data_IF_268141081839
#
_entry.id   IF_268141081839
#
_cell.length_a   1.000
_cell.length_b   1.000
_cell.length_c   1.000
_cell.angle_alpha   90.00
_cell.angle_beta   90.00
_cell.angle_gamma   90.00
#
_symmetry.space_group_name_H-M   'P 1'
#
loop_
_entity.id
_entity.type
_entity.pdbx_description
1 polymer ?
#
# COMPACT_ATOMS: atom_id res chain seq x y z
N UNK A 1 36.67 -29.22 1.69
CA UNK A 1 36.62 -28.37 0.60
C UNK A 1 37.82 -27.62 0.96
N UNK A 2 38.88 -28.17 -0.12
CA UNK A 2 40.39 -27.71 -0.21
C UNK A 2 40.18 -26.93 -1.52
N UNK A 3 40.53 -25.48 -1.12
CA UNK A 3 40.96 -24.83 -2.02
C UNK A 3 42.42 -24.81 -2.19
N UNK A 4 43.15 -24.85 -3.19
CA UNK A 4 44.93 -24.79 -3.22
C UNK A 4 45.10 -23.31 -4.05
N UNK A 5 46.48 -22.78 -3.84
CA UNK A 5 46.77 -21.49 -4.30
C UNK A 5 48.14 -22.21 -4.89
N UNK A 6 48.62 -22.46 -6.30
CA UNK A 6 50.07 -22.05 -6.68
C UNK A 6 50.47 -20.81 -7.02
N UNK A 7 51.66 -20.83 -6.42
CA UNK A 7 52.64 -19.26 -6.67
C UNK A 7 53.57 -20.14 -8.61
N UNK A 8 54.28 -19.70 -9.10
CA UNK A 8 54.95 -18.42 -9.23
C UNK A 8 55.87 -18.30 -10.44
N UNK A 9 55.87 -17.18 -10.44
CA UNK A 9 57.10 -16.85 -11.26
C UNK A 9 58.00 -15.84 -10.88
N UNK A 10 59.56 -16.16 -10.96
CA UNK A 10 59.87 -14.95 -10.69
C UNK A 10 61.56 -14.80 -11.83
N UNK A 11 61.57 -13.77 -12.11
CA UNK A 11 63.04 -12.87 -12.26
C UNK A 11 63.47 -11.38 -12.27
N UNK A 12 63.98 -10.71 -11.65
CA UNK A 12 64.65 -10.09 -11.48
C UNK A 12 64.70 -9.04 -12.43
N UNK A 13 65.24 -8.12 -11.91
CA UNK A 13 66.34 -6.91 -11.51
C UNK A 13 66.63 -5.70 -12.75
N UNK A 14 66.42 -4.41 -12.71
CA UNK A 14 67.35 -3.38 -13.18
C UNK A 14 66.85 -2.14 -13.08
N UNK A 15 68.43 -1.34 -12.54
CA UNK A 15 68.77 -0.81 -11.59
C UNK A 15 68.15 1.21 -11.85
N UNK A 16 68.16 1.90 -11.11
CA UNK A 16 68.48 3.45 -10.66
C UNK A 16 68.09 4.29 -11.49
N UNK A 17 67.25 5.64 -11.25
CA UNK A 17 67.26 7.07 -11.89
C UNK A 17 67.26 7.39 -10.52
N UNK A 18 67.42 8.90 -10.02
CA UNK A 18 67.41 9.29 -8.98
C UNK A 18 66.65 10.75 -9.05
N UNK A 19 66.06 11.61 -7.84
CA UNK A 19 66.39 13.15 -7.62
C UNK A 19 66.20 14.30 -8.92
N UNK A 20 64.69 14.31 -8.72
CA UNK A 20 64.46 15.68 -7.77
C UNK A 20 62.86 16.07 -7.91
N UNK A 21 62.89 16.61 -6.42
CA UNK A 21 61.47 17.43 -6.26
C UNK A 21 61.25 19.22 -6.66
N UNK A 22 60.25 19.73 -6.62
CA UNK A 22 58.77 19.28 -6.96
C UNK A 22 58.14 20.81 -7.55
N UNK A 23 57.03 20.75 -7.53
CA UNK A 23 55.97 21.83 -7.87
C UNK A 23 54.87 21.07 -7.58
N UNK A 24 53.81 21.72 -6.85
CA UNK A 24 52.81 22.12 -6.38
C UNK A 24 51.67 21.42 -7.40
N UNK A 25 50.28 20.54 -7.72
CA UNK A 25 49.26 20.30 -7.39
C UNK A 25 48.49 20.25 -6.39
N UNK A 26 48.07 21.35 -5.21
CA UNK A 26 46.92 21.07 -4.18
C UNK A 26 45.90 21.17 -5.25
N UNK A 27 45.09 20.03 -5.00
CA UNK A 27 43.79 19.51 -4.90
C UNK A 27 43.45 18.88 -4.37
N UNK A 28 42.74 19.52 -3.16
CA UNK A 28 41.30 19.44 -2.09
C UNK A 28 40.63 17.92 -1.75
N UNK A 29 41.27 17.35 -0.68
CA UNK A 29 40.35 16.40 -0.19
C UNK A 29 38.95 16.81 -0.45
N UNK A 30 38.27 15.63 -1.37
CA UNK A 30 36.86 15.60 -0.59
C UNK A 30 36.99 14.18 0.00
N UNK A 31 36.89 14.32 1.10
CA UNK A 31 36.58 13.20 2.06
C UNK A 31 34.82 12.52 1.37
N UNK A 32 34.61 12.04 0.04
CA UNK A 32 33.05 11.88 0.45
C UNK A 32 32.97 10.92 0.66
N UNK A 33 33.05 11.28 2.44
CA UNK A 33 31.99 10.11 3.21
C UNK A 33 31.43 9.45 1.93
N UNK A 34 30.84 8.02 1.75
CA UNK A 34 29.40 7.43 1.44
C UNK A 34 28.88 7.87 2.51
N UNK A 35 28.08 8.94 2.29
CA UNK A 35 27.08 8.76 3.21
C UNK A 35 26.10 7.98 2.83
N UNK A 36 25.69 7.44 3.81
CA UNK A 36 24.20 6.03 3.69
C UNK A 36 23.83 6.50 2.04
N UNK A 37 24.39 5.42 1.13
CA UNK A 37 23.59 5.35 -0.11
C UNK A 37 22.28 4.13 0.35
N UNK A 38 21.09 4.65 0.70
CA UNK A 38 19.54 4.15 0.70
C UNK A 38 19.48 4.10 -0.85
N UNK A 39 20.01 3.23 -2.16
CA UNK A 39 19.55 3.13 -2.98
C UNK A 39 18.34 3.06 -3.35
N UNK A 40 17.20 4.36 -3.78
CA UNK A 40 15.72 3.83 -3.71
C UNK A 40 15.76 2.70 -4.73
N UNK A 41 15.47 1.29 -4.64
CA UNK A 41 15.10 0.37 -5.53
C UNK A 41 13.84 0.23 -5.62
N UNK A 42 13.32 0.24 -7.08
CA UNK A 42 12.62 -0.18 -7.61
C UNK A 42 12.08 -1.47 -7.84
N UNK A 43 10.86 -1.91 -6.72
CA UNK A 43 10.58 -3.09 -6.91
C UNK A 43 9.33 -3.88 -7.49
N UNK A 44 9.15 -4.46 -8.65
CA UNK A 44 8.06 -5.13 -9.49
C UNK A 44 7.01 -5.44 -9.02
N UNK A 45 5.97 -5.84 -8.36
CA UNK A 45 4.97 -6.56 -7.96
C UNK A 45 4.19 -7.25 -9.18
N UNK A 46 4.17 -8.08 -9.44
CA UNK A 46 3.50 -8.94 -10.86
C UNK A 46 2.61 -9.80 -9.62
N UNK A 47 1.15 -9.86 -10.55
CA UNK A 47 -0.01 -10.56 -9.88
C UNK A 47 -0.04 -12.20 -11.23
N UNK A 48 0.13 -13.22 -10.45
CA UNK A 48 -0.23 -14.79 -11.21
C UNK A 48 -1.47 -14.78 -12.38
N UNK A 49 -2.28 -14.37 -12.42
CA UNK A 49 -3.77 -14.09 -12.41
C UNK A 49 -4.70 -12.50 -12.81
N UNK A 50 -4.68 -12.36 -13.75
CA UNK A 50 -5.85 -11.15 -14.09
C UNK A 50 -6.75 -11.03 -12.61
N UNK A 51 -6.79 -9.79 -12.28
CA UNK A 51 -7.96 -9.40 -10.65
C UNK A 51 -8.95 -8.34 -11.76
N UNK A 52 -10.25 -8.94 -11.88
CA UNK A 52 -11.53 -7.98 -12.13
C UNK A 52 -10.77 -8.08 -14.09
N UNK A 53 -10.69 -8.66 -14.48
CA UNK A 53 -10.56 -8.95 -15.58
C UNK A 53 -9.23 -8.09 -16.43
N UNK A 54 -8.16 -7.19 -15.29
CA UNK A 54 -7.04 -6.59 -15.90
C UNK A 54 -5.96 -7.31 -15.39
N UNK A 55 -5.40 -7.48 -16.24
CA UNK A 55 -3.79 -7.57 -16.13
C UNK A 55 -2.76 -6.22 -14.92
N UNK A 56 -2.43 -6.62 -14.12
CA UNK A 56 -1.94 -5.90 -12.74
C UNK A 56 -0.49 -6.06 -12.75
N UNK A 57 0.58 -4.61 -12.08
CA UNK A 57 1.44 -4.71 -12.04
C UNK A 57 1.88 -3.40 -11.38
N UNK A 58 2.30 -3.69 -9.63
CA UNK A 58 2.68 -2.25 -8.92
C UNK A 58 4.54 -2.41 -9.05
N UNK A 59 4.41 -1.12 -10.00
CA UNK A 59 6.12 -0.36 -9.46
C UNK A 59 6.84 0.38 -8.20
N UNK A 60 6.93 -0.37 -7.00
CA UNK A 60 7.16 0.22 -5.80
C UNK A 60 7.94 0.53 -5.33
N UNK A 61 8.90 2.17 -5.56
CA UNK A 61 9.52 2.52 -5.43
C UNK A 61 10.26 2.84 -3.87
N UNK A 62 10.51 1.69 -2.67
CA UNK A 62 10.47 1.94 -1.34
C UNK A 62 11.54 3.10 -0.77
N UNK A 63 10.77 3.52 0.21
CA UNK A 63 11.29 4.81 1.27
C UNK A 63 11.18 4.61 2.80
N UNK A 64 11.93 4.71 3.46
CA UNK A 64 12.58 4.75 5.18
C UNK A 64 11.62 6.29 5.53
N UNK A 65 10.03 6.11 6.03
CA UNK A 65 9.61 6.93 6.81
C UNK A 65 9.77 6.82 8.47
N UNK A 66 10.60 7.58 8.87
CA UNK A 66 11.07 7.59 10.07
C UNK A 66 10.18 8.63 10.98
N UNK A 67 8.95 7.59 11.37
CA UNK A 67 7.80 8.80 11.86
C UNK A 67 7.95 8.35 13.07
N UNK A 68 8.10 9.16 14.24
CA UNK A 68 8.40 9.37 15.71
C UNK A 68 7.18 9.36 16.40
N UNK A 69 6.54 8.16 16.34
CA UNK A 69 5.69 7.91 17.62
C UNK A 69 5.45 6.24 17.66
N UNK A 70 5.39 5.60 18.95
CA UNK A 70 4.98 4.44 19.18
C UNK A 70 5.11 3.11 19.02
N UNK A 71 5.92 2.89 17.76
CA UNK A 71 6.89 1.69 17.44
C UNK A 71 8.13 2.03 17.44
N UNK A 72 9.31 1.24 17.77
CA UNK A 72 10.10 0.98 17.62
C UNK A 72 10.97 1.01 16.15
N UNK A 73 10.06 0.72 15.34
CA UNK A 73 10.36 0.40 13.89
C UNK A 73 10.01 1.45 13.16
N UNK A 74 10.86 1.30 11.95
CA UNK A 74 10.26 3.03 10.65
C UNK A 74 9.34 1.91 10.34
N UNK A 75 8.76 3.12 9.44
CA UNK A 75 7.50 2.88 8.39
C UNK A 75 8.55 2.60 6.64
N UNK A 76 8.14 1.97 5.98
CA UNK A 76 8.83 1.39 5.35
C UNK A 76 7.47 1.85 3.58
N UNK A 77 7.34 3.36 3.74
CA UNK A 77 6.61 3.56 2.23
C UNK A 77 7.03 3.98 1.38
N UNK A 78 6.65 4.15 -0.06
CA UNK A 78 7.14 4.35 -1.45
C UNK A 78 6.16 4.56 -1.98
N UNK A 79 6.87 5.72 -3.04
CA UNK A 79 5.86 6.54 -4.28
C UNK A 79 5.66 4.75 -4.71
N UNK A 80 4.12 4.38 -5.04
CA UNK A 80 3.89 3.31 -6.19
C UNK A 80 3.26 3.53 -7.16
N UNK A 81 3.29 2.68 -8.31
CA UNK A 81 2.48 3.29 -9.94
C UNK A 81 1.97 2.07 -10.05
N UNK A 82 0.66 1.74 -10.12
CA UNK A 82 -0.51 0.86 -10.48
C UNK A 82 -0.56 0.98 -12.08
N UNK A 83 -0.13 0.08 -13.08
CA UNK A 83 -0.71 -0.26 -14.37
C UNK A 83 -1.46 -1.46 -14.35
N UNK A 84 -2.86 -1.51 -14.57
CA UNK A 84 -3.66 -1.91 -15.16
C UNK A 84 -3.98 -2.53 -16.90
N UNK A 85 -3.87 -3.64 -17.47
CA UNK A 85 -4.17 -3.66 -18.78
C UNK A 85 -5.53 -4.41 -18.70
N UNK A 86 -6.80 -3.96 -19.52
CA UNK A 86 -7.86 -4.71 -19.75
C UNK A 86 -7.50 -5.91 -20.87
N UNK A 87 -7.78 -7.26 -20.05
CA UNK A 87 -7.88 -7.75 -20.79
C UNK A 87 -8.41 -8.59 -22.37
N UNK A 88 -9.61 -7.50 -22.36
CA UNK A 88 -10.50 -7.95 -23.95
C UNK A 88 -10.02 -6.62 -24.24
N UNK A 89 -9.91 -5.52 -24.74
CA UNK A 89 -9.21 -4.68 -25.82
C UNK A 89 -7.74 -3.94 -25.46
N UNK A 90 -6.88 -4.35 -24.43
CA UNK A 90 -5.61 -4.17 -24.02
C UNK A 90 -5.53 -2.18 -23.67
N UNK A 91 -6.73 -1.87 -23.07
CA UNK A 91 -6.51 -0.51 -22.70
C UNK A 91 -5.72 -0.45 -21.55
N UNK A 92 -5.38 0.33 -21.34
CA UNK A 92 -3.91 0.51 -20.03
C UNK A 92 -4.29 2.06 -19.52
N UNK A 93 -4.02 1.73 -18.15
CA UNK A 93 -4.63 2.57 -17.00
C UNK A 93 -3.39 2.18 -16.10
N UNK A 94 -3.38 3.93 -16.00
CA UNK A 94 -2.55 3.81 -14.70
C UNK A 94 -2.09 5.12 -13.40
N UNK A 95 -2.20 4.74 -12.31
CA UNK A 95 -2.32 5.78 -11.18
C UNK A 95 -1.05 5.41 -10.11
N UNK A 96 -1.09 6.64 -9.59
CA UNK A 96 0.39 6.98 -8.29
C UNK A 96 -0.57 6.54 -7.31
N UNK A 97 0.33 5.81 -6.34
CA UNK A 97 -0.26 6.30 -4.51
C UNK A 97 0.60 5.94 -3.81
N UNK A 98 0.65 5.77 -2.66
CA UNK A 98 1.59 5.74 -1.52
C UNK A 98 1.59 4.25 -1.24
N UNK A 99 2.41 3.31 -0.89
CA UNK A 99 1.97 1.92 -0.60
C UNK A 99 3.06 1.92 0.24
N UNK A 100 2.44 0.79 1.44
CA UNK A 100 3.46 0.95 3.08
C UNK A 100 3.69 -0.83 2.52
N UNK A 101 4.72 -1.13 2.93
CA UNK A 101 5.48 -2.22 3.39
C UNK A 101 4.62 -3.63 3.83
N UNK A 102 3.86 -3.02 5.17
CA UNK A 102 2.73 -3.78 5.85
C UNK A 102 1.44 -3.57 5.05
N UNK A 103 1.52 -3.04 4.38
CA UNK A 103 -0.07 -3.15 3.49
C UNK A 103 -0.40 -4.08 2.35
N UNK A 104 1.31 -4.41 2.00
CA UNK A 104 1.81 -5.32 0.90
C UNK A 104 0.69 -6.82 1.58
N UNK A 105 1.04 -6.96 2.38
CA UNK A 105 1.10 -9.01 3.14
C UNK A 105 -0.23 -8.82 3.84
N UNK A 106 -0.47 -9.93 3.80
CA UNK A 106 -1.93 -11.20 4.74
C UNK A 106 -1.14 -11.68 5.88
N UNK A 107 0.44 -11.65 5.17
CA UNK A 107 1.22 -12.82 6.62
C UNK A 107 2.37 -12.10 6.70
N UNK A 108 2.19 -12.27 8.32
CA UNK A 108 3.14 -11.73 9.31
C UNK A 108 4.71 -12.23 9.02
N UNK A 109 4.71 -12.97 8.33
CA UNK A 109 6.19 -13.67 7.97
C UNK A 109 6.48 -13.13 6.63
N UNK A 110 5.93 -13.18 5.57
CA UNK A 110 6.57 -12.57 4.40
C UNK A 110 6.84 -11.14 5.00
N UNK A 111 5.64 -10.37 5.61
CA UNK A 111 5.60 -8.98 5.88
C UNK A 111 7.29 -8.91 6.64
N UNK A 112 7.53 -9.52 7.72
CA UNK A 112 8.76 -9.35 7.90
C UNK A 112 10.21 -10.14 7.58
N UNK A 113 9.80 -10.89 6.49
CA UNK A 113 10.89 -11.15 5.75
C UNK A 113 11.11 -9.97 4.16
N UNK A 114 10.67 -9.45 3.83
CA UNK A 114 10.43 -8.10 2.99
C UNK A 114 10.82 -7.05 3.87
N UNK A 115 10.25 -6.94 4.90
CA UNK A 115 11.31 -5.46 6.27
C UNK A 115 11.99 -5.63 6.27
N UNK A 116 13.36 -7.44 6.44
CA UNK A 116 14.64 -7.56 6.38
C UNK A 116 15.64 -6.82 5.39
N UNK A 117 14.73 -7.66 4.12
CA UNK A 117 14.93 -7.30 2.74
C UNK A 117 15.68 -5.82 2.73
N UNK A 118 14.44 -4.73 3.06
CA UNK A 118 14.59 -3.44 2.74
C UNK A 118 15.94 -2.85 3.84
N UNK A 119 15.98 -3.03 5.11
CA UNK A 119 17.29 -2.56 5.86
C UNK A 119 17.74 -2.98 5.56
N UNK A 120 18.41 -4.07 5.18
CA UNK A 120 19.23 -4.90 4.28
C UNK A 120 19.93 -4.74 3.21
N UNK A 121 19.21 -3.46 2.48
CA UNK A 121 19.62 -2.95 1.34
C UNK A 121 19.39 -4.15 -0.12
N UNK A 122 18.77 -5.48 0.62
CA UNK A 122 18.48 -6.21 -0.33
C UNK A 122 17.25 -6.84 -0.70
N UNK A 123 16.47 -6.16 -1.37
CA UNK A 123 15.22 -6.41 -1.83
C UNK A 123 15.18 -6.59 -3.06
N UNK A 124 14.01 -8.16 -3.69
CA UNK A 124 14.08 -8.35 -4.76
C UNK A 124 13.48 -7.12 -5.67
N UNK A 125 14.44 -7.82 -6.66
CA UNK A 125 13.89 -6.45 -8.23
C UNK A 125 12.16 -7.05 -8.55
N UNK A 126 11.89 -7.92 -8.09
CA UNK A 126 10.48 -8.97 -8.59
C UNK A 126 10.10 -9.05 -7.39
N UNK A 127 8.18 -9.28 -7.30
CA UNK A 127 7.88 -9.82 -6.30
C UNK A 127 6.66 -10.54 -7.25
N UNK A 128 6.45 -11.90 -6.40
CA UNK A 128 5.15 -12.42 -7.66
C UNK A 128 3.93 -12.86 -6.81
N UNK A 129 2.99 -12.14 -6.72
CA UNK A 129 2.09 -13.02 -5.84
C UNK A 129 0.92 -14.29 -6.58
N UNK A 130 0.93 -15.14 -5.88
CA UNK A 130 0.13 -15.75 -6.23
C UNK A 130 -1.43 -15.88 -5.74
N UNK A 131 -2.17 -15.14 -6.20
CA UNK A 131 -3.51 -14.28 -6.31
C UNK A 131 -4.00 -15.49 -6.70
N UNK A 132 -4.44 -16.70 -5.57
CA UNK A 132 -5.79 -17.55 -5.68
C UNK A 132 -6.89 -17.07 -5.35
N UNK A 133 -8.23 -17.09 -6.22
CA UNK A 133 -9.27 -16.68 -5.47
C UNK A 133 -9.66 -18.47 -4.45
N UNK A 134 -9.20 -17.63 -3.05
CA UNK A 134 -9.63 -17.93 -2.07
C UNK A 134 -10.96 -17.89 -2.05
N UNK A 135 -12.32 -18.61 -2.18
CA UNK A 135 -13.43 -17.77 -2.03
C UNK A 135 -13.36 -18.60 -0.24
N UNK A 136 -12.90 -17.28 0.19
CA UNK A 136 -12.82 -17.30 1.89
C UNK A 136 -14.51 -17.60 1.88
N UNK A 137 -15.43 -18.18 3.12
CA UNK A 137 -16.15 -18.21 3.25
C UNK A 137 -16.41 -16.89 4.00
N UNK A 138 -17.14 -16.20 3.08
CA UNK A 138 -17.86 -14.53 3.28
C UNK A 138 -18.84 -15.10 4.63
N UNK A 139 -17.95 -14.23 5.83
CA UNK A 139 -18.95 -14.50 6.97
C UNK A 139 -19.90 -13.74 6.48
N UNK A 140 -21.11 -14.33 6.47
CA UNK A 140 -22.82 -13.84 6.39
C UNK A 140 -22.81 -12.97 7.46
N UNK A 141 -22.30 -12.44 8.10
CA UNK A 141 -22.48 -11.91 9.47
C UNK A 141 -21.32 -10.10 8.89
N UNK A 142 -20.45 -10.60 7.65
CA UNK A 142 -19.51 -9.54 7.34
C UNK A 142 -19.49 -9.12 6.06
N UNK A 143 -20.34 -9.16 5.25
CA UNK A 143 -20.43 -8.76 3.76
C UNK A 143 -19.16 -7.78 2.96
N UNK A 144 -18.09 -7.78 4.08
CA UNK A 144 -17.16 -6.79 3.79
C UNK A 144 -15.62 -7.12 3.79
N UNK A 145 -15.84 -8.50 4.38
CA UNK A 145 -14.58 -9.14 4.90
C UNK A 145 -13.08 -9.54 4.21
N UNK A 146 -13.57 -9.30 2.34
CA UNK A 146 -12.47 -9.46 1.61
C UNK A 146 -11.72 -8.33 1.30
N UNK A 147 -12.54 -7.13 1.15
CA UNK A 147 -12.48 -5.69 0.42
C UNK A 147 -11.06 -5.22 1.56
N UNK A 148 -11.85 -6.03 3.34
CA UNK A 148 -10.92 -4.71 4.26
C UNK A 148 -9.59 -5.54 4.66
N UNK A 149 -8.98 -6.96 3.85
CA UNK A 149 -8.34 -7.31 3.97
C UNK A 149 -7.00 -7.59 2.74
N UNK A 150 -7.56 -6.63 1.99
CA UNK A 150 -7.36 -6.51 -0.04
C UNK A 150 -5.90 -5.75 0.33
N UNK A 151 -4.46 -5.86 0.37
CA UNK A 151 -3.46 -5.22 0.32
C UNK A 151 -2.75 -4.32 -0.60
N UNK A 152 -3.82 -4.41 -1.89
CA UNK A 152 -2.83 -3.52 -2.99
C UNK A 152 -4.37 -2.71 -3.21
N UNK A 153 -5.08 -3.19 -4.09
CA UNK A 153 -6.00 -2.72 -4.26
C UNK A 153 -7.03 -3.50 -4.80
N UNK A 154 -8.67 -3.29 -5.03
CA UNK A 154 -9.79 -4.27 -4.95
C UNK A 154 -11.16 -3.78 -6.02
N UNK A 155 -12.01 -4.32 -6.53
CA UNK A 155 -12.56 -3.65 -7.19
C UNK A 155 -14.42 -3.83 -6.22
N UNK A 156 -14.76 -2.71 -6.88
CA UNK A 156 -16.63 -2.41 -6.04
C UNK A 156 -16.78 -1.85 -6.37
N UNK A 157 -18.14 -1.81 -6.87
CA UNK A 157 -19.79 -0.99 -7.16
C UNK A 157 -19.57 0.00 -5.74
N UNK A 158 -18.87 1.27 -5.39
CA UNK A 158 -19.72 2.11 -4.75
C UNK A 158 -20.30 3.23 -5.47
N UNK A 159 -20.81 3.07 -6.65
CA UNK A 159 -21.58 4.09 -7.05
C UNK A 159 -22.80 3.95 -7.40
N UNK A 160 -22.93 2.89 -7.29
CA UNK A 160 -24.43 2.28 -7.40
C UNK A 160 -25.15 1.89 -9.04
N UNK A 161 -24.34 1.56 -9.99
CA UNK A 161 -24.61 2.02 -11.33
C UNK A 161 -24.29 0.53 -12.12
N UNK A 162 -23.65 -0.81 -11.17
CA UNK A 162 -23.52 -1.87 -10.99
C UNK A 162 -22.09 -2.47 -12.31
N UNK A 163 -21.19 -1.49 -11.89
CA UNK A 163 -20.12 -1.47 -12.73
C UNK A 163 -19.04 -1.01 -11.20
N UNK A 164 -18.19 -2.23 -11.28
CA UNK A 164 -16.90 -1.67 -10.44
C UNK A 164 -16.02 -0.52 -10.57
N UNK A 165 -15.55 0.34 -9.41
CA UNK A 165 -14.45 1.23 -9.41
C UNK A 165 -13.46 0.44 -9.13
N UNK A 166 -11.93 1.07 -9.24
CA UNK A 166 -11.15 0.90 -8.57
C UNK A 166 -10.61 1.15 -7.27
N UNK A 167 -10.56 0.88 -6.49
CA UNK A 167 -10.11 0.89 -5.10
C UNK A 167 -8.54 1.05 -5.03
N UNK A 168 -7.62 1.91 -4.16
CA UNK A 168 -6.59 1.95 -3.69
C UNK A 168 -6.56 2.44 -2.55
N UNK A 169 -5.96 1.44 -1.85
CA UNK A 169 -5.44 1.81 -0.13
C UNK A 169 -4.42 2.44 0.09
N UNK A 170 -4.13 3.75 0.48
CA UNK A 170 -3.16 4.34 1.04
C UNK A 170 -3.21 4.58 2.45
N UNK A 171 -2.27 5.05 2.97
CA UNK A 171 -1.55 5.44 4.28
C UNK A 171 -1.69 6.97 4.57
N UNK A 172 -2.52 7.23 5.37
CA UNK A 172 -2.49 8.76 5.53
C UNK A 172 -1.28 9.17 6.25
N UNK A 173 -0.04 9.54 5.59
CA UNK A 173 0.92 10.02 6.46
C UNK A 173 0.82 10.85 7.52
N UNK A 174 -0.24 11.56 7.15
CA UNK A 174 -0.37 13.55 7.63
C UNK A 174 -1.27 12.94 9.08
N UNK A 175 -1.93 12.13 9.46
CA UNK A 175 -2.67 11.87 10.57
C UNK A 175 -2.06 10.81 11.36
N UNK A 176 -1.69 11.28 12.31
CA UNK A 176 -1.33 10.62 13.40
C UNK A 176 -2.40 9.30 14.25
N UNK A 177 -2.28 8.12 13.54
CA UNK A 177 -3.07 6.79 13.46
C UNK A 177 -3.02 6.88 12.06
N UNK A 178 -3.22 4.54 12.40
CA UNK A 178 -2.76 4.22 11.30
C UNK A 178 -4.56 4.43 10.50
N UNK A 179 -4.91 5.26 9.72
CA UNK A 179 -6.05 4.66 8.98
C UNK A 179 -5.84 4.54 7.72
N UNK A 180 -6.16 3.53 7.23
CA UNK A 180 -6.10 3.49 5.66
C UNK A 180 -7.17 4.69 4.94
N UNK A 181 -6.77 5.29 4.14
CA UNK A 181 -7.65 6.58 3.18
C UNK A 181 -7.59 5.45 1.67
N UNK A 182 -9.24 5.50 1.58
CA UNK A 182 -9.03 4.91 -0.08
C UNK A 182 -9.24 6.04 -0.87
N UNK A 183 -8.89 5.90 -2.14
CA UNK A 183 -8.92 6.45 -3.45
C UNK A 183 -9.58 5.70 -4.29
N UNK A 184 -10.58 6.16 -4.82
CA UNK A 184 -11.55 5.32 -5.25
C UNK A 184 -11.70 5.94 -6.75
N UNK A 185 -11.37 5.42 -8.16
CA UNK A 185 -11.27 5.61 -9.55
C UNK A 185 -12.69 4.89 -10.34
N UNK A 186 -13.49 5.84 -10.78
CA UNK A 186 -14.29 5.19 -12.38
C UNK A 186 -13.22 4.93 -13.51
N UNK A 187 -13.85 3.97 -14.39
CA UNK A 187 -12.76 3.84 -15.31
C UNK A 187 -13.89 4.47 -16.67
N UNK A 188 -13.56 5.60 -17.36
CA UNK A 188 -13.93 6.43 -17.95
C UNK A 188 -13.02 6.10 -19.70
N UNK A 189 -13.69 5.39 -21.07
CA UNK A 189 -12.72 5.34 -21.88
C UNK A 189 -11.74 4.80 -22.05
N UNK A 190 -10.65 5.50 -21.87
CA UNK A 190 -8.86 5.70 -21.78
C UNK A 190 -8.40 6.08 -19.93
N UNK A 191 -9.00 6.31 -19.67
CA UNK A 191 -8.94 7.38 -18.11
C UNK A 191 -9.22 6.81 -16.94
N UNK A 192 -8.81 6.92 -15.80
CA UNK A 192 -9.29 7.20 -14.85
C UNK A 192 -10.07 8.41 -13.80
N UNK A 193 -11.29 8.10 -13.68
CA UNK A 193 -11.53 9.84 -13.10
C UNK A 193 -12.04 9.55 -11.25
N UNK A 194 -10.93 10.29 -10.70
CA UNK A 194 -11.11 9.77 -8.95
C UNK A 194 -12.06 10.53 -8.75
N UNK A 195 -12.90 9.96 -7.62
CA UNK A 195 -13.95 9.64 -6.71
C UNK A 195 -13.20 11.09 -5.55
N UNK A 196 -14.18 12.10 -5.51
CA UNK A 196 -13.58 13.23 -4.66
C UNK A 196 -14.51 13.03 -3.33
N UNK A 197 -13.96 12.93 -2.01
CA UNK A 197 -14.37 12.58 -0.48
C UNK A 197 -14.57 11.29 -0.48
N UNK A 198 -14.19 10.13 -0.58
CA UNK A 198 -14.80 8.51 -0.22
C UNK A 198 -14.98 8.50 1.05
N UNK A 199 -15.57 8.08 1.92
CA UNK A 199 -15.91 8.11 3.13
C UNK A 199 -14.48 6.89 4.21
N UNK A 200 -13.73 7.58 4.67
CA UNK A 200 -12.61 6.57 4.83
C UNK A 200 -12.61 5.58 5.75
N UNK A 201 -14.01 5.86 6.88
CA UNK A 201 -13.72 4.61 7.43
C UNK A 201 -15.21 3.88 6.88
N UNK A 202 -15.78 3.32 5.66
CA UNK A 202 -16.57 2.68 4.98
C UNK A 202 -16.33 1.12 5.34
N UNK A 203 -14.78 0.65 4.96
CA UNK A 203 -14.48 -0.48 5.32
C UNK A 203 -13.77 -0.66 6.90
N UNK A 204 -14.08 0.22 7.69
CA UNK A 204 -13.30 -0.17 8.98
C UNK A 204 -14.38 -1.04 9.49
N UNK A 205 -13.85 -2.18 10.67
CA UNK A 205 -14.33 -2.90 11.48
C UNK A 205 -13.76 -3.30 12.76
N UNK A 206 -13.72 -1.98 13.72
CA UNK A 206 -13.33 -1.87 14.87
C UNK A 206 -14.48 -1.75 15.55
N UNK A 207 -13.76 -1.73 16.99
CA UNK A 207 -14.74 -1.86 18.24
C UNK A 207 -15.34 -0.40 18.41
N UNK A 208 -14.24 0.61 17.46
CA UNK A 208 -15.00 2.32 17.46
C UNK A 208 -16.13 2.52 16.02
N UNK A 209 -15.67 1.62 15.22
CA UNK A 209 -16.62 1.94 13.52
C UNK A 209 -16.52 0.64 13.03
N UNK A 210 -17.85 0.77 12.78
CA UNK A 210 -17.78 -0.26 11.24
C UNK A 210 -18.82 0.58 9.93
N UNK A 211 -18.29 0.53 9.40
CA UNK A 211 -18.91 0.68 8.03
C UNK A 211 -19.39 -0.05 7.46
N UNK A 212 -20.59 0.12 6.37
CA UNK A 212 -21.35 -0.89 5.07
C UNK A 212 -22.12 0.01 4.00
N UNK A 213 -21.96 -0.71 3.33
CA UNK A 213 -22.86 -0.22 1.82
C UNK A 213 -24.14 -0.81 1.21
N UNK A 214 -25.25 0.12 1.72
CA UNK A 214 -26.28 -0.14 1.09
C UNK A 214 -26.86 0.01 -0.01
N UNK A 215 -26.78 -1.23 -0.93
CA UNK A 215 -26.87 -0.93 -2.45
C UNK A 215 -28.44 -0.99 -2.31
N UNK A 216 -29.56 -1.18 -1.32
CA UNK A 216 -30.93 -0.75 -1.64
C UNK A 216 -31.29 0.75 -1.63
N UNK A 217 -30.85 1.80 -1.02
CA UNK A 217 -30.89 2.59 -0.70
C UNK A 217 -29.69 3.35 -0.97
N UNK A 218 -28.75 2.81 -2.04
CA UNK A 218 -27.84 3.68 -2.66
C UNK A 218 -26.78 4.71 -1.50
N UNK A 219 -26.35 4.30 -0.65
CA UNK A 219 -25.97 4.92 0.56
C UNK A 219 -24.88 3.95 0.97
N UNK A 220 -23.75 4.65 1.64
CA UNK A 220 -22.89 4.11 2.71
C UNK A 220 -23.01 5.18 3.85
N UNK A 221 -23.14 3.50 4.91
CA UNK A 221 -23.26 4.11 6.14
C UNK A 221 -21.82 3.92 7.01
N UNK A 222 -21.50 4.50 7.75
CA UNK A 222 -20.68 4.63 9.44
C UNK A 222 -21.08 4.45 10.46
N UNK A 223 -21.21 3.73 11.28
CA UNK A 223 -21.32 4.02 12.42
C UNK A 223 -20.22 3.91 13.66
N UNK A 224 -20.15 4.83 14.53
CA UNK A 224 -19.35 5.63 15.27
C UNK A 224 -19.48 5.24 16.78
N UNK A 225 -18.92 4.09 17.29
CA UNK A 225 -19.33 3.94 18.57
C UNK A 225 -18.90 4.46 19.62
N UNK A 226 -19.68 5.19 20.30
CA UNK A 226 -19.08 6.24 21.69
C UNK A 226 -19.28 4.86 22.92
N UNK A 227 -19.79 4.49 22.68
CA UNK A 227 -20.36 3.51 24.21
C UNK A 227 -20.53 2.35 23.35
N UNK A 228 -21.30 1.37 24.36
CA UNK A 228 -21.55 0.02 24.03
C UNK A 228 -23.60 0.54 23.65
N UNK A 229 -24.04 1.23 24.23
CA UNK A 229 -25.07 1.72 24.00
C UNK A 229 -25.49 2.81 23.49
N UNK A 230 -24.73 3.30 22.86
CA UNK A 230 -24.67 4.62 22.00
C UNK A 230 -23.60 5.11 20.90
N UNK A 231 -24.02 5.43 19.95
CA UNK A 231 -23.50 5.58 18.41
C UNK A 231 -23.80 6.21 17.61
N UNK A 232 -23.00 7.34 16.74
CA UNK A 232 -23.22 8.09 15.60
C UNK A 232 -23.90 7.39 14.45
N UNK A 233 -24.60 7.29 13.34
CA UNK A 233 -24.68 7.00 12.30
C UNK A 233 -24.61 7.92 11.03
N UNK A 234 -23.46 8.16 10.29
CA UNK A 234 -23.34 9.10 9.09
C UNK A 234 -23.77 8.17 7.54
N UNK A 235 -24.36 9.06 7.00
CA UNK A 235 -24.89 8.45 5.79
C UNK A 235 -24.48 9.54 4.75
N UNK A 236 -23.72 8.57 3.93
CA UNK A 236 -23.36 9.69 2.46
C UNK A 236 -23.84 8.92 1.63
N UNK A 237 -24.02 9.81 0.60
CA UNK A 237 -24.73 9.27 -0.95
C UNK A 237 -24.03 9.78 -2.41
N UNK A 238 -23.94 9.61 -3.20
CA UNK A 238 -23.48 10.27 -4.33
C UNK A 238 -24.28 11.80 -4.72
N UNK A 239 -23.50 13.07 -4.80
CA UNK A 239 -23.79 14.15 -5.18
C UNK A 239 -24.99 14.55 -6.68
N UNK A 240 -26.25 15.00 -5.98
CA UNK A 240 -26.93 14.90 -7.23
C UNK A 240 -26.25 15.80 -8.77
N UNK A 241 -25.26 16.51 -7.77
CA UNK A 241 -24.83 17.92 -9.06
C UNK A 241 -23.18 17.65 -9.31
N UNK A 242 -22.63 16.21 -8.27
CA UNK A 242 -21.80 16.08 -8.55
C UNK A 242 -21.35 14.32 -8.74
N UNK A 243 -21.15 14.02 -10.10
CA UNK A 243 -20.87 12.45 -10.13
C UNK A 243 -20.17 11.48 -9.45
N UNK A 244 -19.30 12.29 -9.17
CA UNK A 244 -17.73 11.92 -8.78
C UNK A 244 -17.59 12.57 -7.13
N UNK A 245 -18.56 12.24 -6.13
CA UNK A 245 -18.30 13.30 -4.78
C UNK A 245 -19.39 12.78 -4.14
N UNK A 246 -19.14 11.96 -3.09
CA UNK A 246 -19.99 11.30 -1.74
C UNK A 246 -20.07 12.79 -1.25
N UNK A 247 -20.97 12.83 -0.50
CA UNK A 247 -21.95 14.00 0.05
C UNK A 247 -22.58 13.35 1.48
N UNK A 248 -21.98 13.95 3.17
CA UNK A 248 -22.49 13.32 4.14
C UNK A 248 -23.70 14.68 4.21
N UNK A 249 -24.76 13.40 4.30
CA UNK A 249 -26.22 14.43 4.03
C UNK A 249 -27.26 14.04 5.45
N UNK A 250 -26.53 13.18 6.49
CA UNK A 250 -27.61 12.84 7.43
C UNK A 250 -26.11 12.22 8.52
N UNK A 251 -26.50 13.13 9.69
CA UNK A 251 -26.02 11.72 10.78
C UNK A 251 -27.50 11.85 11.49
N UNK A 252 -27.06 10.45 12.33
CA UNK A 252 -28.20 10.04 13.29
C UNK A 252 -27.21 9.77 14.95
N UNK A 253 -27.99 10.27 15.93
CA UNK A 253 -27.33 9.51 17.31
C UNK A 253 -28.07 8.74 17.78
N UNK A 254 -27.83 7.20 17.62
CA UNK A 254 -28.46 6.02 18.33
C UNK A 254 -28.37 5.43 19.65
N UNK A 255 -29.59 5.68 20.38
CA UNK A 255 -29.48 5.00 21.91
C UNK A 255 -29.97 3.84 21.46
N UNK A 256 -29.30 2.47 22.24
CA UNK A 256 -30.14 1.37 22.46
C UNK A 256 -30.32 1.24 24.32
N UNK A 257 -31.40 0.55 24.60
CA UNK A 257 -31.71 0.41 25.89
C UNK A 257 -30.58 -1.06 26.43
N UNK A 258 -30.29 -1.51 25.23
CA UNK A 258 -29.51 -2.73 25.30
C UNK A 258 -28.44 -2.69 24.75
N UNK A 259 -27.04 -3.18 25.30
CA UNK A 259 -25.59 -2.93 24.83
C UNK A 259 -25.22 -3.88 23.39
N UNK A 260 -25.18 -3.58 23.04
CA UNK A 260 -24.64 -3.89 21.13
C UNK A 260 -23.22 -4.95 21.65
N UNK A 261 -23.64 -6.43 21.87
CA UNK A 261 -22.55 -7.37 21.62
C UNK A 261 -22.64 -7.29 20.17
N UNK A 262 -21.48 -6.66 19.69
CA UNK A 262 -20.66 -7.34 18.73
C UNK A 262 -19.30 -8.46 19.23
N UNK A 263 -20.09 -9.37 18.70
CA UNK A 263 -19.33 -10.69 19.08
C UNK A 263 -17.50 -10.31 18.42
N UNK A 264 -16.90 -10.47 19.77
CA UNK A 264 -15.59 -10.26 19.46
C UNK A 264 -15.61 -11.58 19.25
N UNK A 265 -15.15 -12.15 18.29
CA UNK A 265 -14.05 -13.43 18.14
C UNK A 265 -12.96 -13.17 19.34
N UNK A 266 -12.54 -13.62 20.20
CA UNK A 266 -11.40 -14.31 20.96
C UNK A 266 -10.18 -14.62 19.68
N UNK A 267 -8.98 -14.14 19.91
CA UNK A 267 -8.18 -14.36 19.35
C UNK A 267 -7.98 -15.58 19.42
#
# INVERSE_FOLDING_TARGET
MRILFFGRANTRLGKIIRRWKPILALLFIFIISCGNRTSSQTVQIQFAKPINGFTATIYWTSKSLKIHRYFEREMVVGKAILELERTTDKVKYKVDYNLLIDTLLVDSDFEKSMYECFVNNNLPEVIAINNEEKKEILDKEDPLSQERNEPFFFFKDVNFDGNDELLLVEEDLKVIGTHKTWRVFEFKDDKLVEFLYFPPDVFACDRDRVGSIDYVKKEIRINRFRSCCDYETDFYRLGKNSKNKFILYKTETIKQDKPIITKYYKE
#
